data_IF_262290717803
#
_entry.id   IF_262290717803
#
_cell.length_a   1.000
_cell.length_b   1.000
_cell.length_c   1.000
_cell.angle_alpha   90.00
_cell.angle_beta   90.00
_cell.angle_gamma   90.00
#
_symmetry.space_group_name_H-M   'P 1'
#
loop_
_entity.id
_entity.type
_entity.pdbx_description
1 polymer ?
#
# COMPACT_ATOMS: atom_id res chain seq x y z
N UNK A 1 -23.23 1.95 7.24
CA UNK A 1 -21.72 2.11 7.99
C UNK A 1 -21.54 0.87 8.32
N UNK A 2 -20.65 -0.27 7.48
CA UNK A 2 -20.54 -1.25 8.01
C UNK A 2 -19.13 -1.05 9.10
N UNK A 3 -19.20 -1.27 10.43
CA UNK A 3 -18.22 -1.65 11.31
C UNK A 3 -17.86 -3.04 11.69
N UNK A 4 -16.33 -2.74 10.70
CA UNK A 4 -15.75 -4.51 11.29
C UNK A 4 -15.34 -4.23 13.16
N UNK A 5 -15.67 -4.64 13.86
CA UNK A 5 -15.01 -4.79 15.13
C UNK A 5 -14.21 -6.06 15.02
N UNK A 6 -12.67 -5.66 15.65
CA UNK A 6 -11.86 -6.51 15.54
C UNK A 6 -11.97 -7.07 17.25
N UNK A 7 -11.81 -8.33 17.37
CA UNK A 7 -12.20 -8.77 18.90
C UNK A 7 -10.58 -9.10 19.26
N UNK A 8 -10.20 -8.60 20.14
CA UNK A 8 -9.18 -9.14 20.70
C UNK A 8 -9.71 -9.80 21.98
N UNK A 9 -9.02 -11.09 21.58
CA UNK A 9 -9.19 -11.48 23.22
C UNK A 9 -7.99 -11.82 24.14
N UNK A 10 -8.48 -11.03 25.65
CA UNK A 10 -7.72 -10.69 26.89
C UNK A 10 -7.38 -12.06 27.63
N UNK A 11 -6.19 -12.62 27.48
CA UNK A 11 -5.60 -13.65 28.74
C UNK A 11 -4.73 -12.95 29.25
N UNK A 12 -5.54 -12.99 30.71
CA UNK A 12 -4.67 -12.88 31.88
C UNK A 12 -3.87 -13.90 32.08
N UNK A 13 -2.41 -13.26 32.57
CA UNK A 13 -1.42 -14.10 33.32
C UNK A 13 -1.70 -14.53 34.83
N UNK A 14 -1.29 -16.04 35.52
CA UNK A 14 -0.60 -15.51 36.76
C UNK A 14 0.63 -16.05 36.70
N UNK A 15 1.51 -15.07 37.37
CA UNK A 15 2.97 -15.44 38.21
C UNK A 15 3.21 -17.08 38.35
N UNK A 16 4.71 -17.63 37.73
CA UNK A 16 5.64 -17.57 38.85
C UNK A 16 6.85 -17.76 37.99
N UNK A 17 7.88 -16.89 39.03
CA UNK A 17 9.15 -16.71 38.66
C UNK A 17 10.27 -18.07 38.53
N UNK A 18 11.17 -18.33 37.30
CA UNK A 18 11.94 -18.89 37.95
C UNK A 18 13.18 -18.32 36.72
N UNK A 19 14.42 -17.88 37.46
CA UNK A 19 15.55 -17.35 37.19
C UNK A 19 16.41 -18.31 36.31
N UNK A 20 16.42 -18.11 35.05
CA UNK A 20 18.07 -19.05 34.50
C UNK A 20 18.43 -18.07 33.22
N UNK A 21 19.92 -17.28 33.19
CA UNK A 21 20.00 -17.03 32.61
C UNK A 21 20.64 -17.90 31.49
N UNK A 22 20.15 -18.05 30.16
CA UNK A 22 20.92 -18.90 28.71
C UNK A 22 20.70 -17.46 28.21
N UNK A 23 22.09 -17.49 27.62
CA UNK A 23 22.55 -16.12 26.47
C UNK A 23 22.03 -17.06 25.24
N UNK A 24 21.30 -16.94 24.86
CA UNK A 24 20.95 -17.49 23.36
C UNK A 24 21.16 -16.46 22.63
N UNK A 25 22.25 -16.46 21.72
CA UNK A 25 22.63 -15.52 20.84
C UNK A 25 21.61 -16.03 19.77
N UNK A 26 20.66 -15.09 19.57
CA UNK A 26 19.74 -15.32 18.35
C UNK A 26 20.87 -14.69 17.34
N UNK A 27 21.11 -15.68 16.28
CA UNK A 27 21.64 -15.36 15.39
C UNK A 27 20.34 -14.57 14.63
N UNK A 28 20.27 -13.13 14.24
CA UNK A 28 19.11 -12.29 13.79
C UNK A 28 19.61 -12.77 11.94
N UNK A 29 19.37 -13.99 11.88
CA UNK A 29 18.63 -13.67 10.04
C UNK A 29 18.55 -11.89 9.60
N UNK A 30 19.33 -11.12 9.34
CA UNK A 30 18.32 -9.97 9.04
C UNK A 30 17.85 -10.46 7.52
N UNK A 31 16.62 -10.58 7.27
CA UNK A 31 15.75 -10.91 6.14
C UNK A 31 16.03 -9.30 5.49
N UNK A 32 17.05 -9.85 4.46
CA UNK A 32 17.15 -8.69 3.73
C UNK A 32 16.26 -8.32 2.74
N UNK A 33 15.30 -7.56 3.13
CA UNK A 33 14.29 -6.92 2.31
C UNK A 33 14.73 -6.24 0.68
N UNK A 34 13.80 -6.87 0.17
CA UNK A 34 14.62 -6.60 -1.55
C UNK A 34 13.14 -6.28 -2.24
N UNK A 35 13.56 -5.04 -2.96
CA UNK A 35 12.54 -4.42 -3.42
C UNK A 35 11.59 -5.14 -4.50
N UNK A 36 10.52 -4.83 -5.16
CA UNK A 36 10.05 -5.86 -6.26
C UNK A 36 10.75 -5.32 -7.89
N UNK A 37 10.68 -5.97 -8.67
CA UNK A 37 11.14 -5.87 -10.11
C UNK A 37 10.96 -4.88 -10.36
N UNK A 38 9.09 -4.41 -10.53
CA UNK A 38 8.24 -3.43 -10.76
C UNK A 38 9.26 -2.04 -10.22
N UNK A 39 9.16 -1.99 -9.46
CA UNK A 39 9.50 -0.77 -8.31
C UNK A 39 10.93 -0.25 -8.95
N UNK A 40 12.22 -1.44 -8.85
CA UNK A 40 13.41 -1.23 -9.36
C UNK A 40 13.45 -0.94 -11.12
N UNK A 41 12.35 -1.35 -11.62
CA UNK A 41 11.87 -0.60 -12.80
C UNK A 41 11.75 1.28 -12.87
N UNK A 42 10.33 1.14 -12.08
CA UNK A 42 10.03 2.60 -11.85
C UNK A 42 11.34 3.57 -11.75
N UNK A 43 11.93 3.26 -10.52
CA UNK A 43 12.93 4.08 -10.44
C UNK A 43 13.98 4.85 -11.08
N UNK A 44 14.35 3.71 -12.68
CA UNK A 44 15.26 4.41 -13.02
C UNK A 44 14.77 4.65 -14.69
N UNK A 45 13.19 5.07 -14.57
CA UNK A 45 12.28 5.71 -15.35
C UNK A 45 12.26 7.28 -14.86
N UNK A 46 12.72 8.23 -15.79
CA UNK A 46 12.46 9.54 -15.26
C UNK A 46 11.07 9.98 -14.93
N UNK A 47 9.67 9.47 -15.77
CA UNK A 47 8.57 9.50 -15.52
C UNK A 47 8.11 11.12 -16.32
N UNK A 48 9.31 11.89 -16.40
CA UNK A 48 9.00 13.42 -17.36
C UNK A 48 8.00 13.18 -18.27
N UNK A 49 7.10 14.59 -18.37
CA UNK A 49 6.22 14.25 -19.14
C UNK A 49 6.10 15.50 -20.29
N UNK A 50 6.53 15.10 -21.47
CA UNK A 50 6.99 15.88 -22.84
C UNK A 50 5.64 16.71 -23.29
N UNK A 51 5.98 18.26 -22.90
CA UNK A 51 5.12 19.26 -23.51
C UNK A 51 5.60 19.29 -24.86
N UNK A 52 4.82 19.56 -25.61
CA UNK A 52 4.70 20.05 -27.32
C UNK A 52 5.35 21.84 -27.41
N UNK A 53 5.96 21.86 -28.47
CA UNK A 53 5.97 23.45 -28.48
C UNK A 53 5.00 24.36 -28.92
N UNK A 54 4.88 25.34 -28.03
CA UNK A 54 4.18 26.54 -27.60
C UNK A 54 4.49 27.24 -28.90
N UNK A 55 3.38 27.67 -29.93
CA UNK A 55 3.59 28.59 -30.63
C UNK A 55 3.44 29.60 -30.52
N UNK A 56 2.48 30.27 -29.69
CA UNK A 56 2.91 31.73 -28.66
C UNK A 56 3.78 32.18 -27.86
N UNK A 57 4.25 31.40 -26.86
CA UNK A 57 5.37 31.62 -26.17
C UNK A 57 6.91 31.15 -26.29
N UNK A 58 7.00 29.59 -27.24
CA UNK A 58 8.50 29.57 -27.62
C UNK A 58 9.12 30.66 -28.74
N UNK A 59 9.95 30.85 -28.25
CA UNK A 59 10.97 32.17 -29.64
C UNK A 59 12.45 31.23 -29.23
N UNK A 60 12.24 30.63 -29.81
CA UNK A 60 13.54 29.72 -29.83
C UNK A 60 13.21 28.30 -31.44
N UNK A 61 14.29 28.25 -31.97
CA UNK A 61 14.66 27.12 -32.96
C UNK A 61 13.80 25.57 -32.29
N UNK A 62 13.83 24.52 -33.24
CA UNK A 62 13.60 23.18 -33.04
C UNK A 62 14.54 22.31 -31.91
N UNK A 63 15.88 22.66 -32.31
CA UNK A 63 16.30 22.00 -31.29
C UNK A 63 17.00 22.75 -30.00
N UNK A 64 15.80 24.11 -29.44
CA UNK A 64 16.38 24.39 -28.15
C UNK A 64 14.88 24.54 -27.15
N UNK A 65 15.08 24.53 -26.38
CA UNK A 65 13.86 24.18 -25.16
C UNK A 65 14.09 25.33 -24.04
N UNK A 66 12.72 26.11 -23.62
CA UNK A 66 12.36 27.17 -22.68
C UNK A 66 11.49 26.48 -21.74
N UNK A 67 10.68 27.14 -20.65
CA UNK A 67 10.31 27.27 -19.87
C UNK A 67 9.09 26.97 -20.28
N UNK A 68 8.22 26.69 -21.27
CA UNK A 68 6.97 26.22 -22.05
C UNK A 68 7.31 25.21 -22.55
N UNK A 69 8.08 24.87 -22.88
CA UNK A 69 8.57 23.44 -23.56
C UNK A 69 9.33 22.69 -22.79
N UNK A 70 9.56 22.86 -22.02
CA UNK A 70 10.57 22.02 -21.35
C UNK A 70 9.67 20.60 -20.45
N UNK A 71 10.31 19.26 -20.59
CA UNK A 71 9.37 18.47 -19.82
C UNK A 71 9.02 18.52 -18.74
N UNK A 72 7.59 18.11 -17.92
CA UNK A 72 7.79 18.37 -17.03
C UNK A 72 7.57 17.30 -15.79
N UNK A 73 7.88 18.04 -14.33
CA UNK A 73 7.96 16.96 -13.74
C UNK A 73 6.68 15.53 -13.45
N UNK A 74 6.64 14.62 -13.09
CA UNK A 74 5.87 13.79 -12.86
C UNK A 74 4.86 13.92 -11.86
N UNK A 75 5.22 14.62 -10.82
CA UNK A 75 4.53 15.20 -9.71
C UNK A 75 3.70 16.77 -9.88
N UNK A 76 3.72 17.18 -11.13
CA UNK A 76 3.53 18.49 -11.74
C UNK A 76 1.92 18.61 -11.10
N UNK A 77 1.63 19.50 -10.56
CA UNK A 77 0.24 20.09 -9.78
C UNK A 77 -1.01 20.62 -11.11
N UNK A 78 -0.68 20.90 -11.95
CA UNK A 78 -1.61 21.40 -13.06
C UNK A 78 -1.87 20.43 -14.19
N UNK A 79 -0.84 19.92 -13.85
CA UNK A 79 -0.73 18.17 -15.49
C UNK A 79 -2.00 17.47 -14.15
N UNK A 80 -1.78 17.10 -13.30
CA UNK A 80 -2.51 16.51 -12.59
C UNK A 80 -4.01 16.93 -12.47
N UNK A 81 -4.09 17.97 -12.21
CA UNK A 81 -5.48 18.35 -12.22
C UNK A 81 -6.17 18.46 -13.75
N UNK A 82 -5.23 18.61 -14.67
CA UNK A 82 -5.73 18.50 -15.87
C UNK A 82 -6.32 17.56 -16.38
N UNK A 83 -5.94 16.63 -16.36
CA UNK A 83 -5.85 15.19 -16.45
C UNK A 83 -6.60 14.51 -15.52
N UNK A 84 -7.53 15.37 -14.71
CA UNK A 84 -8.39 14.91 -13.79
C UNK A 84 -7.49 13.35 -12.26
N UNK A 85 -6.25 13.61 -12.42
CA UNK A 85 -5.51 12.44 -11.41
C UNK A 85 -5.85 13.25 -9.81
N UNK A 86 -6.52 12.32 -9.12
CA UNK A 86 -6.50 12.60 -7.87
C UNK A 86 -5.53 12.96 -6.77
N UNK A 87 -4.75 11.76 -7.26
CA UNK A 87 -3.51 11.61 -6.45
C UNK A 87 -2.40 11.56 -6.96
N UNK A 88 -1.16 11.59 -6.84
CA UNK A 88 0.13 11.46 -7.58
C UNK A 88 0.25 9.49 -6.79
N UNK A 89 1.33 9.48 -8.10
CA UNK A 89 1.57 7.77 -8.28
C UNK A 89 3.05 7.88 -6.83
N UNK A 90 3.07 6.46 -5.92
CA UNK A 90 3.57 6.67 -4.74
C UNK A 90 4.92 6.93 -5.36
N UNK A 91 5.44 6.24 -6.86
CA UNK A 91 6.68 6.33 -7.31
C UNK A 91 7.45 8.51 -7.32
N UNK A 92 5.74 8.52 -8.20
CA UNK A 92 6.11 10.11 -8.42
C UNK A 92 6.21 11.10 -6.86
N UNK A 93 5.56 10.59 -6.29
CA UNK A 93 5.96 11.04 -4.58
C UNK A 93 7.50 11.01 -4.29
N UNK A 94 8.07 10.10 -4.37
CA UNK A 94 9.52 9.68 -3.66
C UNK A 94 10.23 10.55 -4.38
N UNK A 95 9.79 10.49 -5.70
CA UNK A 95 11.17 11.41 -6.74
C UNK A 95 10.84 12.79 -6.04
N UNK A 96 9.68 13.25 -6.06
CA UNK A 96 9.58 14.70 -5.05
C UNK A 96 10.02 15.25 -4.04
N UNK A 97 10.36 13.99 -2.75
CA UNK A 97 10.74 13.54 -1.58
C UNK A 97 12.12 14.06 -1.74
N UNK A 98 13.18 13.61 -3.00
CA UNK A 98 14.35 13.22 -3.05
C UNK A 98 15.16 14.27 -3.72
N UNK A 99 16.82 14.65 -3.18
CA UNK A 99 17.19 15.45 -4.16
C UNK A 99 17.89 14.60 -5.53
N UNK A 100 17.86 15.26 -6.60
CA UNK A 100 18.75 15.11 -7.84
C UNK A 100 19.98 13.89 -7.51
N UNK A 101 20.75 14.66 -6.60
CA UNK A 101 22.12 13.70 -6.33
C UNK A 101 21.26 12.06 -5.95
N UNK A 102 20.41 11.97 -5.28
CA UNK A 102 19.78 10.76 -4.43
C UNK A 102 19.34 10.24 -5.58
N UNK A 103 18.87 10.54 -6.78
CA UNK A 103 17.95 9.94 -7.77
C UNK A 103 18.78 9.33 -8.40
N UNK A 104 20.06 10.38 -8.87
CA UNK A 104 21.71 9.45 -9.56
C UNK A 104 22.24 8.30 -9.15
N UNK A 105 22.13 8.84 -7.34
CA UNK A 105 22.52 7.27 -6.76
C UNK A 105 22.06 5.71 -6.60
N UNK A 106 20.22 6.23 -6.85
CA UNK A 106 19.79 5.37 -6.62
C UNK A 106 19.45 4.93 -5.43
N UNK A 107 17.88 4.43 -5.02
CA UNK A 107 17.12 4.45 -3.98
C UNK A 107 17.24 3.14 -3.51
N UNK A 108 17.59 1.82 -4.47
CA UNK A 108 17.54 0.60 -4.22
C UNK A 108 19.16 0.31 -3.45
N UNK A 109 20.04 1.23 -3.76
CA UNK A 109 21.56 1.48 -2.88
C UNK A 109 21.47 2.15 -1.45
N UNK A 110 19.99 2.29 -0.84
CA UNK A 110 19.99 2.85 0.17
C UNK A 110 20.32 4.56 0.35
N UNK A 111 20.73 5.20 1.02
CA UNK A 111 20.75 6.50 1.61
C UNK A 111 22.18 6.99 1.14
N UNK A 112 22.08 8.13 0.41
CA UNK A 112 23.30 8.33 -0.05
C UNK A 112 24.29 8.84 1.75
N UNK A 113 25.55 8.69 1.35
CA UNK A 113 26.25 9.00 2.89
C UNK A 113 25.70 10.42 3.80
N UNK A 114 25.45 10.56 4.81
CA UNK A 114 25.16 11.56 5.16
C UNK A 114 23.97 12.26 4.47
N UNK A 115 22.67 11.51 3.91
CA UNK A 115 21.50 11.67 3.35
C UNK A 115 20.54 10.94 4.59
N UNK A 116 19.38 11.76 4.88
CA UNK A 116 18.38 11.08 5.43
C UNK A 116 17.26 10.30 4.10
N UNK A 117 17.34 9.33 4.96
CA UNK A 117 16.06 8.20 4.34
C UNK A 117 14.75 9.63 3.53
N UNK A 118 14.41 9.09 2.52
CA UNK A 118 13.17 10.31 2.37
C UNK A 118 11.47 9.70 2.76
N UNK A 119 11.76 8.58 3.36
CA UNK A 119 10.16 7.64 3.97
C UNK A 119 10.56 7.37 5.09
N UNK A 120 9.93 7.54 6.00
CA UNK A 120 10.10 7.34 7.44
C UNK A 120 7.97 6.31 7.74
N UNK A 121 7.95 5.70 8.13
CA UNK A 121 6.76 4.94 8.16
C UNK A 121 6.32 5.90 10.13
N UNK A 122 5.24 6.40 9.91
CA UNK A 122 4.78 7.28 11.48
C UNK A 122 4.61 6.37 12.04
N UNK A 123 5.22 6.32 13.35
CA UNK A 123 5.05 6.19 14.54
C UNK A 123 4.27 6.71 15.79
N UNK A 124 2.99 6.26 15.62
CA UNK A 124 2.45 6.76 16.83
C UNK A 124 2.51 6.30 18.36
N UNK A 125 3.29 5.35 18.42
CA UNK A 125 3.33 4.51 20.07
C UNK A 125 4.04 5.13 20.50
N UNK A 126 3.81 5.79 21.78
CA UNK A 126 4.99 5.74 22.74
C UNK A 126 6.10 4.55 23.02
N UNK A 127 7.54 5.79 22.75
CA UNK A 127 8.60 5.02 22.55
C UNK A 127 8.78 4.35 23.99
N UNK A 128 8.64 2.93 24.28
CA UNK A 128 9.23 2.44 25.21
C UNK A 128 10.79 1.95 25.96
N UNK A 129 11.56 2.66 24.74
CA UNK A 129 12.83 2.68 25.14
C UNK A 129 13.27 4.25 24.93
N UNK A 130 12.72 4.61 26.39
CA UNK A 130 12.96 6.22 26.41
C UNK A 130 14.05 6.13 27.12
N UNK A 131 15.48 7.43 26.86
CA UNK A 131 16.58 7.10 27.70
C UNK A 131 16.42 8.59 28.40
N UNK A 132 14.74 9.09 29.05
CA UNK A 132 14.79 10.34 30.02
C UNK A 132 14.71 9.98 31.82
N UNK A 133 15.71 9.17 31.91
CA UNK A 133 15.13 8.43 33.43
C UNK A 133 13.98 8.33 33.94
N UNK A 134 13.15 7.99 33.17
CA UNK A 134 11.85 7.91 33.54
C UNK A 134 11.88 6.01 33.47
N UNK A 135 10.63 5.71 34.37
CA UNK A 135 10.36 4.10 34.06
C UNK A 135 9.97 4.09 32.86
N UNK A 136 9.75 3.11 31.68
CA UNK A 136 9.24 2.73 30.67
C UNK A 136 7.62 3.17 30.68
N UNK A 137 6.96 2.87 29.59
CA UNK A 137 5.66 2.97 29.27
C UNK A 137 4.81 1.76 29.37
N UNK A 138 3.93 1.49 30.09
CA UNK A 138 3.15 3.00 30.81
C UNK A 138 3.38 3.69 32.13
N UNK A 139 4.62 3.24 32.86
CA UNK A 139 4.41 3.58 34.50
C UNK A 139 5.36 5.13 34.28
N UNK A 140 5.80 5.66 33.21
CA UNK A 140 6.66 6.57 32.32
C UNK A 140 6.41 7.37 31.52
N UNK A 141 6.73 8.69 31.37
CA UNK A 141 6.27 9.53 30.16
C UNK A 141 7.02 10.66 30.38
N UNK A 142 7.96 11.19 29.15
CA UNK A 142 8.22 12.44 28.83
C UNK A 142 8.29 12.92 27.71
N UNK A 143 8.33 14.21 27.13
CA UNK A 143 8.01 14.83 25.75
C UNK A 143 8.64 14.29 24.82
N UNK A 144 10.21 13.02 25.49
CA UNK A 144 10.79 12.81 23.90
C UNK A 144 9.81 11.60 23.52
N UNK A 145 9.35 10.61 25.23
CA UNK A 145 9.02 9.53 24.26
C UNK A 145 7.52 9.71 24.35
N UNK A 146 7.11 10.71 24.33
CA UNK A 146 5.14 11.14 24.32
C UNK A 146 5.18 10.89 22.56
N UNK A 147 4.10 10.41 22.14
CA UNK A 147 3.45 10.86 20.79
C UNK A 147 3.32 12.27 20.52
N UNK A 148 3.45 12.57 19.32
CA UNK A 148 3.01 14.20 19.19
C UNK A 148 1.67 14.16 18.58
N UNK A 149 0.67 15.27 18.64
CA UNK A 149 -0.54 15.62 18.27
C UNK A 149 -0.67 15.43 16.92
N UNK A 150 -1.77 14.34 16.63
CA UNK A 150 -2.07 14.13 15.35
C UNK A 150 -2.81 14.92 14.60
N UNK A 151 -2.15 15.33 13.62
CA UNK A 151 -2.76 15.72 12.49
C UNK A 151 -3.51 15.24 11.47
N UNK A 152 -4.56 15.20 10.88
CA UNK A 152 -4.75 14.36 10.00
C UNK A 152 -4.86 15.58 8.27
N UNK A 153 -4.24 14.91 7.89
CA UNK A 153 -4.26 15.57 6.26
C UNK A 153 -4.64 14.45 5.52
N UNK A 154 -5.63 15.34 4.07
CA UNK A 154 -5.38 14.29 2.76
C UNK A 154 -4.12 14.14 2.50
N UNK A 155 -4.10 12.64 2.26
CA UNK A 155 -2.83 12.13 1.43
C UNK A 155 -2.33 12.40 0.10
N UNK A 156 -1.48 13.18 0.29
CA UNK A 156 -1.07 13.77 -1.49
C UNK A 156 -1.03 12.45 -2.95
N UNK A 157 -0.68 11.36 -2.40
CA UNK A 157 -0.17 10.13 -3.10
C UNK A 157 -0.70 8.77 -2.85
N UNK A 158 -1.00 7.80 -3.57
CA UNK A 158 -0.95 7.15 -3.30
C UNK A 158 -0.26 5.49 -3.85
N UNK A 159 -0.13 3.95 -3.36
CA UNK A 159 0.67 3.14 -3.53
C UNK A 159 0.15 2.51 -5.19
N UNK A 160 -1.27 2.37 -5.27
CA UNK A 160 -1.62 1.32 -6.26
C UNK A 160 -2.51 2.83 -7.01
N UNK A 161 -2.12 3.11 -8.25
CA UNK A 161 -3.37 4.00 -9.39
C UNK A 161 -4.20 3.40 -9.43
N UNK A 162 -4.51 2.16 -10.05
CA UNK A 162 -5.80 1.78 -10.94
C UNK A 162 -5.71 0.35 -10.29
N UNK A 163 -6.77 -0.39 -10.42
CA UNK A 163 -7.29 -1.87 -10.24
C UNK A 163 -7.70 -2.76 -11.70
N UNK A 164 -7.35 -3.37 -12.24
CA UNK A 164 -7.49 -3.60 -13.10
C UNK A 164 -8.18 -5.41 -13.08
N UNK A 165 -9.35 -6.02 -13.32
CA UNK A 165 -9.49 -7.07 -13.80
C UNK A 165 -9.39 -7.49 -14.77
N UNK A 166 -9.03 -8.32 -14.94
CA UNK A 166 -8.44 -9.08 -16.28
C UNK A 166 -9.42 -9.91 -17.18
N UNK A 167 -10.23 -10.59 -16.54
CA UNK A 167 -11.39 -11.18 -17.08
C UNK A 167 -12.38 -10.89 -16.20
N UNK A 168 -13.61 -10.11 -16.62
CA UNK A 168 -14.81 -9.96 -16.58
C UNK A 168 -15.65 -10.76 -15.75
N UNK A 169 -15.51 -12.30 -16.18
CA UNK A 169 -16.12 -12.80 -15.57
C UNK A 169 -15.45 -13.22 -14.35
N UNK A 170 -14.30 -12.99 -13.99
CA UNK A 170 -13.74 -12.92 -12.43
C UNK A 170 -14.83 -12.29 -12.00
N UNK A 171 -15.37 -11.08 -11.57
CA UNK A 171 -16.43 -9.94 -11.55
C UNK A 171 -17.74 -10.93 -10.93
N UNK A 172 -18.01 -11.82 -12.27
CA UNK A 172 -19.49 -11.52 -12.50
C UNK A 172 -19.73 -13.63 -11.99
N UNK A 173 -18.74 -14.28 -11.67
CA UNK A 173 -18.61 -15.55 -10.58
C UNK A 173 -18.58 -15.01 -9.47
N UNK A 174 -17.54 -14.24 -8.87
CA UNK A 174 -17.78 -13.79 -7.74
C UNK A 174 -19.41 -12.94 -7.41
N UNK A 175 -20.03 -12.34 -8.17
CA UNK A 175 -21.34 -11.78 -7.61
C UNK A 175 -22.31 -12.78 -7.87
N UNK A 176 -22.33 -13.76 -8.56
CA UNK A 176 -23.65 -14.97 -8.65
C UNK A 176 -23.40 -15.46 -7.24
N UNK A 177 -22.73 -15.48 -6.13
CA UNK A 177 -23.28 -15.93 -5.05
C UNK A 177 -24.35 -15.09 -4.26
N UNK A 178 -23.81 -13.61 -4.58
CA UNK A 178 -25.25 -12.60 -3.97
C UNK A 178 -26.18 -12.60 -4.47
N UNK A 179 -26.80 -12.85 -6.04
CA UNK A 179 -27.34 -13.07 -6.78
C UNK A 179 -28.69 -14.23 -6.16
N UNK A 180 -27.93 -15.35 -5.67
CA UNK A 180 -28.49 -16.48 -5.90
C UNK A 180 -28.98 -16.79 -4.15
N UNK A 181 -28.05 -16.30 -3.13
CA UNK A 181 -28.46 -16.13 -1.57
C UNK A 181 -28.96 -14.85 -0.57
N UNK A 182 -28.81 -13.44 -1.66
CA UNK A 182 -29.09 -12.52 -1.18
C UNK A 182 -28.00 -11.87 0.24
N UNK A 183 -27.15 -12.86 0.04
CA UNK A 183 -26.52 -12.25 1.53
C UNK A 183 -24.75 -11.64 0.66
N UNK A 184 -23.88 -10.40 1.49
CA UNK A 184 -22.65 -10.31 1.19
C UNK A 184 -21.50 -11.39 1.22
N UNK A 185 -20.83 -11.41 0.40
CA UNK A 185 -19.11 -11.72 0.38
C UNK A 185 -18.11 -11.05 0.35
N UNK A 186 -17.17 -11.86 0.79
CA UNK A 186 -15.60 -11.40 1.31
C UNK A 186 -14.99 -12.48 0.22
N UNK A 187 -14.23 -11.34 -0.41
CA UNK A 187 -12.65 -12.67 -0.95
C UNK A 187 -11.54 -11.52 -1.03
N UNK A 188 -10.31 -12.85 -1.44
CA UNK A 188 -9.07 -11.95 -1.67
C UNK A 188 -8.77 -11.67 -2.73
N UNK A 189 -7.88 -11.23 -3.27
CA UNK A 189 -8.09 -11.16 -4.68
C UNK A 189 -6.41 -11.09 -5.16
N UNK A 190 -6.24 -12.05 -5.87
CA UNK A 190 -4.60 -12.38 -6.00
C UNK A 190 -4.43 -11.77 -7.80
N UNK A 191 -3.30 -11.71 -8.09
CA UNK A 191 -2.94 -11.16 -9.31
C UNK A 191 -1.64 -10.55 -9.42
N UNK A 192 -1.04 -9.60 -10.08
CA UNK A 192 -0.13 -9.01 -9.75
C UNK A 192 0.30 -7.50 -9.94
N UNK A 193 1.26 -6.48 -9.89
CA UNK A 193 1.10 -5.21 -10.49
C UNK A 193 1.74 -5.38 -11.56
N UNK A 194 1.88 -4.05 -11.83
CA UNK A 194 1.91 -3.85 -13.22
C UNK A 194 2.23 -2.47 -13.71
N UNK A 195 2.71 -1.81 -14.17
CA UNK A 195 2.89 -0.27 -14.74
C UNK A 195 1.53 -0.23 -15.24
N UNK A 196 1.07 1.12 -14.80
CA UNK A 196 -0.15 1.94 -15.05
C UNK A 196 0.63 3.02 -16.14
N UNK A 197 0.39 3.21 -17.55
CA UNK A 197 1.11 4.23 -18.07
C UNK A 197 0.01 5.66 -18.25
N UNK A 198 -1.49 5.56 -17.91
CA UNK A 198 -2.10 6.75 -17.53
C UNK A 198 -2.20 7.67 -16.49
N UNK A 199 -1.24 7.41 -15.78
CA UNK A 199 -0.33 7.92 -15.02
C UNK A 199 0.85 8.07 -15.14
N UNK A 200 1.83 9.21 -14.89
CA UNK A 200 3.21 9.59 -14.03
C UNK A 200 3.43 8.48 -13.69
N UNK A 201 4.46 7.44 -13.67
CA UNK A 201 5.21 6.28 -12.91
C UNK A 201 3.92 5.62 -12.08
N UNK A 202 2.43 5.18 -12.58
CA UNK A 202 2.03 4.25 -12.47
C UNK A 202 1.77 2.99 -12.14
N UNK A 203 1.31 2.65 -10.94
CA UNK A 203 1.43 1.14 -10.65
C UNK A 203 -0.50 0.78 -10.95
N UNK A 204 -0.49 -0.22 -11.78
CA UNK A 204 -1.66 -0.97 -11.54
C UNK A 204 -1.67 -1.84 -10.68
N UNK A 205 -2.68 -2.43 -10.10
CA UNK A 205 -2.99 -4.12 -9.85
C UNK A 205 -4.18 -4.98 -11.24
N UNK A 206 -3.28 -5.69 -11.11
CA UNK A 206 -4.17 -6.38 -12.31
C UNK A 206 -4.61 -7.73 -11.61
N UNK A 207 -6.19 -7.56 -11.40
CA UNK A 207 -6.51 -9.34 -10.73
C UNK A 207 -6.91 -10.30 -11.51
N UNK A 208 -6.49 -11.07 -11.29
CA UNK A 208 -6.60 -12.72 -11.86
C UNK A 208 -7.25 -13.88 -11.35
N UNK A 209 -7.76 -13.50 -10.37
CA UNK A 209 -8.45 -14.96 -9.61
C UNK A 209 -8.94 -13.80 -7.91
N UNK A 210 -10.11 -14.48 -7.60
CA UNK A 210 -10.43 -14.03 -6.13
C UNK A 210 -10.45 -15.57 -5.41
N UNK A 211 -9.78 -15.23 -4.47
CA UNK A 211 -10.01 -16.85 -3.64
C UNK A 211 -10.97 -16.44 -2.49
N UNK A 212 -11.90 -16.95 -1.60
CA UNK A 212 -13.18 -17.05 -1.21
C UNK A 212 -13.21 -17.94 0.06
N UNK A 213 -12.26 -17.43 1.24
CA UNK A 213 -12.53 -18.24 2.27
C UNK A 213 -13.36 -18.50 3.32
N UNK A 214 -13.53 -19.47 4.33
CA UNK A 214 -14.72 -19.34 4.98
C UNK A 214 -15.17 -18.47 5.80
N UNK A 215 -16.10 -18.19 5.53
CA UNK A 215 -16.96 -16.95 6.36
C UNK A 215 -18.70 -17.16 6.37
N UNK A 216 -19.23 -16.33 7.38
CA UNK A 216 -20.20 -16.12 7.71
C UNK A 216 -20.87 -15.31 7.33
N UNK A 217 -21.91 -15.35 6.00
CA UNK A 217 -22.59 -14.54 5.58
C UNK A 217 -23.93 -14.01 5.86
N UNK A 218 -24.45 -12.62 5.69
CA UNK A 218 -25.67 -12.23 5.93
C UNK A 218 -25.82 -11.14 5.14
N UNK A 219 -27.45 -10.66 5.03
CA UNK A 219 -28.17 -9.75 4.03
C UNK A 219 -27.35 -8.16 4.35
N UNK A 220 -26.75 -8.04 5.55
CA UNK A 220 -26.72 -6.65 5.94
C UNK A 220 -25.29 -6.69 6.21
N UNK A 221 -24.11 -7.93 6.07
CA UNK A 221 -22.88 -7.82 6.29
C UNK A 221 -22.55 -9.15 6.36
N UNK A 222 -20.85 -9.41 7.05
CA UNK A 222 -20.66 -10.67 6.89
C UNK A 222 -19.19 -10.98 8.23
N UNK A 223 -19.03 -12.56 8.61
CA UNK A 223 -17.86 -11.92 9.55
C UNK A 223 -16.74 -13.07 8.95
N UNK A 224 -15.65 -12.63 9.15
CA UNK A 224 -14.73 -13.60 8.62
C UNK A 224 -13.36 -13.55 10.28
N UNK A 225 -13.50 -14.73 10.26
CA UNK A 225 -11.96 -14.79 11.61
C UNK A 225 -10.82 -14.51 11.35
N UNK A 226 -10.60 -13.73 10.56
CA UNK A 226 -9.11 -13.83 10.54
C UNK A 226 -7.51 -13.90 10.82
N UNK A 227 -8.05 -14.26 12.11
CA UNK A 227 -7.29 -14.47 13.10
C UNK A 227 -7.32 -15.90 13.72
N UNK A 228 -8.29 -16.56 12.97
CA UNK A 228 -8.23 -18.45 13.51
C UNK A 228 -6.79 -18.92 12.62
N UNK A 229 -6.63 -20.07 13.36
CA UNK A 229 -5.69 -20.81 12.60
C UNK A 229 -5.94 -21.43 11.22
N UNK A 230 -7.27 -21.44 11.47
CA UNK A 230 -7.84 -22.19 10.01
C UNK A 230 -7.81 -21.28 8.90
N UNK A 231 -8.09 -20.09 9.16
CA UNK A 231 -7.94 -18.73 7.89
C UNK A 231 -6.69 -18.72 7.74
N UNK A 232 -5.50 -18.86 8.44
CA UNK A 232 -4.44 -18.55 8.27
C UNK A 232 -3.72 -19.58 7.79
N UNK A 233 -4.04 -21.08 7.59
CA UNK A 233 -3.76 -22.27 7.25
C UNK A 233 -4.34 -21.99 5.70
N UNK A 234 -5.71 -22.23 5.72
CA UNK A 234 -5.90 -21.57 3.98
C UNK A 234 -5.19 -20.66 3.40
N UNK A 235 -5.25 -19.40 4.15
CA UNK A 235 -4.63 -17.74 3.00
C UNK A 235 -3.04 -18.82 2.64
N UNK A 236 -2.30 -19.16 3.36
CA UNK A 236 -1.09 -19.76 3.44
C UNK A 236 -1.30 -20.55 2.33
N UNK A 237 -2.43 -21.80 2.35
CA UNK A 237 -2.02 -22.74 1.02
C UNK A 237 -2.45 -21.58 -0.26
N UNK A 238 -3.48 -21.37 -0.43
CA UNK A 238 -3.93 -20.26 -1.49
C UNK A 238 -2.59 -19.16 -1.80
N UNK A 239 -1.85 -18.51 -0.99
CA UNK A 239 -0.29 -17.94 -1.06
C UNK A 239 0.61 -18.93 -1.84
N UNK A 240 0.35 -20.05 -1.59
CA UNK A 240 1.12 -21.02 -2.15
C UNK A 240 1.03 -21.52 -3.30
N UNK A 241 -0.35 -21.95 -3.95
CA UNK A 241 -0.87 -22.11 -5.08
C UNK A 241 -0.60 -20.74 -6.09
N UNK A 242 -0.87 -19.64 -5.33
CA UNK A 242 -0.39 -18.03 -6.07
C UNK A 242 0.83 -17.76 -6.50
N UNK A 243 1.45 -18.29 -5.45
CA UNK A 243 3.21 -18.11 -5.87
C UNK A 243 3.54 -19.07 -7.10
N UNK A 244 3.14 -20.33 -6.88
CA UNK A 244 3.38 -21.02 -8.37
C UNK A 244 2.71 -20.57 -9.75
N UNK A 245 1.70 -19.68 -9.47
CA UNK A 245 1.34 -19.37 -10.90
C UNK A 245 2.09 -17.75 -11.04
N UNK A 246 2.83 -17.21 -10.34
CA UNK A 246 3.20 -16.10 -10.44
C UNK A 246 2.75 -14.64 -9.87
N UNK A 247 1.87 -15.16 -8.77
CA UNK A 247 0.92 -14.15 -8.90
C UNK A 247 1.10 -14.03 -7.06
N UNK A 248 0.66 -13.02 -6.63
CA UNK A 248 0.34 -12.67 -4.96
C UNK A 248 -0.83 -11.87 -4.59
N UNK A 249 -1.20 -11.92 -2.97
CA UNK A 249 -2.10 -11.11 -3.01
C UNK A 249 -1.94 -9.91 -3.11
N UNK A 250 -3.29 -9.52 -3.81
CA UNK A 250 -2.86 -8.02 -4.17
C UNK A 250 -3.95 -6.93 -3.22
N UNK A 251 -5.06 -7.48 -2.57
CA UNK A 251 -6.20 -7.05 -1.74
C UNK A 251 -6.87 -7.94 -1.69
N UNK A 252 -8.02 -7.11 -0.80
CA UNK A 252 -9.64 -7.52 -0.66
C UNK A 252 -10.39 -7.44 -1.19
N UNK A 253 -12.00 -7.97 -1.65
CA UNK A 253 -13.19 -7.38 -1.90
C UNK A 253 -14.21 -7.73 -0.95
N UNK A 254 -15.17 -6.89 -1.16
CA UNK A 254 -16.22 -7.25 0.03
C UNK A 254 -17.77 -6.86 -1.37
N UNK A 255 -18.50 -7.35 -0.57
CA UNK A 255 -20.19 -6.75 -1.37
C UNK A 255 -20.79 -5.48 -0.38
N UNK A 256 -21.36 -4.95 -0.80
CA UNK A 256 -22.51 -3.85 -0.53
C UNK A 256 -23.22 -3.78 -0.92
N UNK A 257 -24.23 -4.81 -1.47
CA UNK A 257 -25.43 -5.33 -2.54
C UNK A 257 -26.42 -4.98 -1.87
N UNK A 258 -27.74 -3.83 -2.20
CA UNK A 258 -29.35 -3.96 -1.52
C UNK A 258 -29.98 -3.81 -2.93
N UNK A 259 -30.89 -5.04 -3.21
CA UNK A 259 -31.92 -4.71 -4.29
C UNK A 259 -32.35 -3.81 -4.38
N UNK A 260 -32.84 -2.90 -5.73
CA UNK A 260 -33.55 -2.02 -5.13
C UNK A 260 -35.08 -2.06 -5.38
N UNK A 261 -35.65 -3.31 -5.41
CA UNK A 261 -37.17 -4.16 -5.83
C UNK A 261 -37.45 -3.72 -7.11
N UNK A 262 -36.63 -3.45 -7.92
CA UNK A 262 -37.53 -2.57 -9.21
C UNK A 262 -37.96 -3.62 -10.37
N UNK A 263 -37.25 -4.76 -10.09
CA UNK A 263 -37.14 -6.05 -10.89
C UNK A 263 -36.78 -6.17 -12.66
N UNK A 264 -36.30 -4.90 -12.74
CA UNK A 264 -35.76 -4.53 -14.14
C UNK A 264 -34.22 -4.71 -14.45
#
# INVERSE_FOLDING_TARGET
>A
MLFAKFAQETKGDPNSDDTNVIQNKISQKVNKRTQSELDNQLEKESGSILRKFDTHFCKHNSSSMCEYCMPLEPYNPEYLKENKIKHMSFQSYLRKSISNAQREYGLSSGPMPNSVLPLEEPSYFANKNCSGGHLPWPEGICTKCQPSAITLQQQEFRMTDHLEFSDPQIVDKYLAWWRETGTQRFGLLYGRYEKHSSVPLGIKAVVKAIYEPNQSNMPDGLIVNIDSAEFMDEVNSANSVARACNLELLGLIITDLTDDGSGT
#
